data_IF_474204361019
#
_entry.id   IF_474204361019
#
_cell.length_a   1.000
_cell.length_b   1.000
_cell.length_c   1.000
_cell.angle_alpha   90.00
_cell.angle_beta   90.00
_cell.angle_gamma   90.00
#
_symmetry.space_group_name_H-M   'P 1'
#
loop_
_entity.id
_entity.type
_entity.pdbx_description
1 polymer ?
#
# COMPACT_ATOMS: atom_id res chain seq x y z
N UNK A 1 16.09 -54.55 29.53
CA UNK A 1 16.54 -53.71 28.61
C UNK A 1 14.95 -52.66 28.32
N UNK A 2 15.19 -51.25 28.87
CA UNK A 2 13.85 -50.73 29.31
C UNK A 2 13.53 -49.75 28.19
N UNK A 3 12.37 -49.73 27.51
CA UNK A 3 12.11 -49.52 26.61
C UNK A 3 11.61 -47.62 26.42
N UNK A 4 11.51 -47.20 28.00
CA UNK A 4 11.29 -45.81 28.62
C UNK A 4 12.47 -44.97 28.23
N UNK A 5 13.83 -45.01 27.64
CA UNK A 5 14.28 -43.55 27.18
C UNK A 5 14.14 -43.09 25.41
N UNK A 6 13.57 -44.58 24.69
CA UNK A 6 13.23 -43.65 23.09
C UNK A 6 11.60 -43.04 23.20
N UNK A 7 10.79 -43.42 23.90
CA UNK A 7 9.28 -42.41 23.91
C UNK A 7 9.41 -40.93 24.66
N UNK A 8 10.08 -40.52 25.40
CA UNK A 8 10.58 -39.33 25.89
C UNK A 8 11.57 -38.76 24.58
N UNK A 9 12.38 -39.51 24.23
CA UNK A 9 12.87 -38.94 22.66
C UNK A 9 12.17 -38.31 21.85
N UNK A 10 11.24 -39.53 21.51
CA UNK A 10 9.82 -39.20 20.34
C UNK A 10 9.16 -38.15 20.84
N UNK A 11 9.05 -37.92 22.15
CA UNK A 11 8.35 -36.87 22.67
C UNK A 11 8.77 -35.40 22.71
N UNK A 12 10.28 -35.23 22.78
CA UNK A 12 10.66 -34.19 22.22
C UNK A 12 10.39 -33.70 21.08
N UNK A 13 11.48 -34.53 20.33
CA UNK A 13 11.38 -34.14 18.86
C UNK A 13 9.73 -33.79 18.27
N UNK A 14 8.56 -34.29 18.62
CA UNK A 14 7.47 -34.20 18.34
C UNK A 14 7.09 -32.39 18.68
N UNK A 15 7.72 -31.87 20.19
CA UNK A 15 7.29 -31.04 20.60
C UNK A 15 7.86 -29.89 19.83
N UNK A 16 9.35 -29.86 19.60
CA UNK A 16 10.06 -29.26 19.13
C UNK A 16 9.69 -28.99 17.40
N UNK A 17 9.31 -29.94 16.72
CA UNK A 17 8.24 -29.84 15.59
C UNK A 17 7.07 -29.08 15.26
N UNK A 18 5.84 -29.20 16.41
CA UNK A 18 4.76 -28.61 16.71
C UNK A 18 5.25 -26.95 17.02
N UNK A 19 6.26 -26.78 17.17
CA UNK A 19 6.54 -24.77 17.61
C UNK A 19 7.47 -24.07 16.18
N UNK A 20 7.13 -25.03 15.54
CA UNK A 20 7.58 -24.21 13.84
C UNK A 20 6.90 -23.61 12.88
N UNK A 21 5.53 -23.95 13.27
CA UNK A 21 4.48 -23.78 12.61
C UNK A 21 4.28 -22.00 12.54
N UNK A 22 4.78 -21.30 12.57
CA UNK A 22 4.75 -19.70 12.95
C UNK A 22 4.52 -19.59 11.37
N UNK A 23 3.85 -19.62 10.51
CA UNK A 23 3.23 -19.03 9.38
C UNK A 23 4.24 -17.62 9.06
N UNK A 24 4.59 -17.39 8.67
CA UNK A 24 5.93 -16.06 8.57
C UNK A 24 5.25 -15.53 7.22
N UNK A 25 3.95 -14.81 7.38
CA UNK A 25 3.33 -13.74 6.73
C UNK A 25 4.50 -12.72 6.44
N UNK A 26 4.64 -12.04 5.00
CA UNK A 26 5.31 -11.36 4.56
C UNK A 26 5.21 -10.13 5.45
N UNK A 27 6.11 -9.49 6.60
CA UNK A 27 6.09 -8.19 7.31
C UNK A 27 5.11 -6.82 6.42
N UNK A 28 5.70 -6.77 5.38
CA UNK A 28 5.05 -5.63 4.05
C UNK A 28 3.95 -5.89 3.98
N UNK A 29 3.49 -6.79 4.02
CA UNK A 29 1.91 -7.47 3.83
C UNK A 29 0.93 -6.72 5.02
N UNK A 30 1.05 -6.93 5.74
CA UNK A 30 0.23 -7.23 7.28
C UNK A 30 -0.07 -5.01 7.10
N UNK A 31 1.16 -4.53 6.84
CA UNK A 31 1.46 -3.20 7.15
C UNK A 31 0.95 -2.90 5.93
N UNK A 32 0.43 -3.03 4.55
CA UNK A 32 -0.20 -2.53 3.45
C UNK A 32 -1.92 -2.86 3.88
N UNK A 33 -1.87 -4.35 4.10
CA UNK A 33 -3.73 -4.54 4.23
C UNK A 33 -4.12 -3.17 5.24
N UNK A 34 -3.10 -3.49 6.60
CA UNK A 34 -3.59 -2.12 7.59
C UNK A 34 -3.49 -0.63 7.04
N UNK A 35 -2.43 -0.08 6.22
CA UNK A 35 -2.36 1.03 5.74
C UNK A 35 -3.26 1.51 4.47
N UNK A 36 -3.95 0.48 3.97
CA UNK A 36 -4.91 0.66 2.93
C UNK A 36 -5.98 0.89 3.64
N UNK A 37 -6.72 -0.22 4.34
CA UNK A 37 -7.62 0.30 5.30
C UNK A 37 -7.65 1.55 6.01
N UNK A 38 -6.73 1.98 6.46
CA UNK A 38 -6.40 3.15 7.19
C UNK A 38 -6.98 4.36 5.99
N UNK A 39 -6.45 4.08 4.89
CA UNK A 39 -6.30 5.09 3.67
C UNK A 39 -8.39 4.99 3.31
N UNK A 40 -9.01 4.42 3.20
CA UNK A 40 -9.90 4.08 3.07
C UNK A 40 -10.91 4.35 4.26
N UNK A 41 -10.45 4.29 5.50
CA UNK A 41 -11.12 5.13 6.33
C UNK A 41 -10.86 6.91 6.29
N UNK A 42 -10.30 7.27 5.62
CA UNK A 42 -9.66 8.89 5.45
C UNK A 42 -8.48 9.04 6.67
N UNK A 43 -8.37 8.09 7.31
CA UNK A 43 -6.78 7.84 8.19
C UNK A 43 -5.49 7.97 7.60
N UNK A 44 -5.05 9.00 7.09
CA UNK A 44 -4.13 9.33 6.25
C UNK A 44 -2.77 9.44 7.02
N UNK A 45 -2.74 9.79 8.14
CA UNK A 45 -2.05 10.10 9.13
C UNK A 45 -0.99 8.41 8.96
N UNK A 46 -2.38 7.71 9.97
CA UNK A 46 -1.75 5.90 10.45
C UNK A 46 -1.36 5.65 9.06
N UNK A 47 -2.69 6.07 8.18
CA UNK A 47 -2.15 5.26 6.46
C UNK A 47 -0.91 5.08 6.14
N UNK A 48 -0.24 6.69 5.92
CA UNK A 48 0.87 6.87 5.31
C UNK A 48 2.08 6.09 6.26
N UNK A 49 1.91 6.39 7.23
CA UNK A 49 2.51 5.38 8.21
C UNK A 49 3.01 3.98 8.13
N UNK A 50 2.27 3.25 7.74
CA UNK A 50 1.96 1.70 7.50
C UNK A 50 2.39 1.80 5.85
N UNK A 51 1.81 2.44 4.94
CA UNK A 51 2.25 2.34 3.47
C UNK A 51 3.67 2.76 3.30
N UNK A 52 4.38 3.54 3.94
CA UNK A 52 5.84 4.12 3.63
C UNK A 52 6.25 2.84 4.24
N UNK A 53 5.77 2.15 5.45
CA UNK A 53 6.50 1.10 6.23
C UNK A 53 6.73 -0.13 5.18
N UNK A 54 5.48 -0.93 4.63
CA UNK A 54 5.41 -1.74 3.30
C UNK A 54 6.24 -1.85 2.27
N UNK A 55 6.22 -0.39 1.78
CA UNK A 55 7.04 0.11 0.82
C UNK A 55 8.98 0.34 1.12
N UNK A 56 8.99 0.33 1.92
CA UNK A 56 10.43 0.02 2.95
C UNK A 56 10.87 -1.36 3.26
N UNK A 57 9.54 -2.53 3.25
CA UNK A 57 9.80 -3.91 3.12
C UNK A 57 9.74 -4.35 1.55
N UNK A 58 9.03 -3.77 0.88
CA UNK A 58 8.53 -4.38 -0.20
C UNK A 58 8.57 -3.11 -1.28
N UNK A 59 9.87 -2.85 -1.70
CA UNK A 59 9.85 -1.43 -2.92
C UNK A 59 8.83 -1.77 -4.09
N UNK A 60 8.45 -2.79 -4.81
CA UNK A 60 8.35 -3.24 -5.62
C UNK A 60 6.44 -3.16 -5.82
N UNK A 61 5.90 -1.91 -6.00
CA UNK A 61 4.29 -2.37 -6.64
C UNK A 61 3.89 -2.96 -7.75
N UNK A 62 2.87 -3.95 -7.42
CA UNK A 62 2.70 -4.99 -8.98
C UNK A 62 1.17 -5.21 -8.30
N UNK A 63 0.24 -5.51 -9.79
CA UNK A 63 -0.54 -5.95 -9.82
C UNK A 63 -0.93 -7.48 -9.26
N UNK A 64 0.59 -8.00 -9.25
CA UNK A 64 0.25 -9.77 -9.05
C UNK A 64 1.36 -9.90 -7.69
N UNK A 65 1.13 -9.27 -7.01
CA UNK A 65 2.73 -9.62 -5.83
C UNK A 65 2.32 -10.84 -4.51
N UNK A 66 2.92 -11.59 -4.63
CA UNK A 66 3.01 -12.95 -3.66
C UNK A 66 3.18 -12.31 -1.98
N UNK A 67 2.32 -12.34 -1.13
CA UNK A 67 2.80 -12.28 0.29
C UNK A 67 3.11 -13.35 0.42
N UNK A 68 2.45 -15.19 0.49
CA UNK A 68 3.15 -16.24 0.81
C UNK A 68 2.38 -17.23 -0.22
N UNK A 69 2.83 -18.52 -0.28
CA UNK A 69 2.55 -19.17 -1.10
C UNK A 69 1.74 -19.17 -2.05
N UNK A 70 0.87 -19.74 -2.64
CA UNK A 70 0.11 -19.16 -3.90
C UNK A 70 -0.64 -18.63 -4.32
N UNK A 71 -1.23 -17.29 -3.17
CA UNK A 71 -1.69 -16.09 -2.83
C UNK A 71 -1.49 -15.09 -3.64
N UNK A 72 -2.07 -14.65 -4.65
CA UNK A 72 -1.57 -13.17 -5.59
C UNK A 72 -2.69 -12.20 -5.04
N UNK A 73 -2.02 -10.81 -5.11
CA UNK A 73 -2.74 -9.53 -4.65
C UNK A 73 -1.91 -8.69 -5.40
N UNK A 74 -3.33 -7.76 -5.06
CA UNK A 74 -2.82 -6.21 -6.05
C UNK A 74 -2.02 -5.59 -4.82
N UNK A 75 -0.80 -5.07 -5.14
CA UNK A 75 -0.26 -4.16 -4.45
C UNK A 75 0.02 -2.97 -5.07
N UNK A 76 -0.63 -2.27 -4.51
CA UNK A 76 -0.49 -0.49 -5.20
C UNK A 76 -0.11 0.48 -4.23
N UNK A 77 0.42 0.46 -2.93
CA UNK A 77 0.61 0.92 -2.11
C UNK A 77 0.72 2.92 -2.23
N UNK A 78 1.39 3.53 -3.40
CA UNK A 78 1.58 4.14 -4.14
C UNK A 78 0.14 4.98 -4.15
N UNK A 79 -0.68 4.37 -4.66
CA UNK A 79 -1.91 5.01 -5.08
C UNK A 79 -2.94 5.31 -3.46
N UNK A 80 -2.52 5.06 -2.30
CA UNK A 80 -3.35 5.09 -1.39
C UNK A 80 -2.16 6.06 -0.70
N UNK A 81 -1.37 6.14 -0.66
CA UNK A 81 -0.58 7.44 -0.57
C UNK A 81 -0.93 8.82 -1.06
N UNK A 82 -1.34 8.37 -2.93
CA UNK A 82 -1.33 9.47 -3.69
C UNK A 82 -3.01 10.35 -3.34
N UNK A 83 -4.02 8.98 -2.37
CA UNK A 83 -5.07 9.38 -2.09
C UNK A 83 -4.89 10.25 -1.05
N UNK A 84 -4.02 9.67 0.07
CA UNK A 84 -3.81 10.76 1.42
C UNK A 84 -3.37 11.98 0.96
N UNK A 85 -2.24 11.98 0.19
CA UNK A 85 -1.43 12.72 -0.33
C UNK A 85 -2.01 13.95 -0.39
N UNK A 86 -3.48 13.81 -1.81
CA UNK A 86 -4.74 14.84 -2.14
C UNK A 86 -5.61 15.45 -0.90
N UNK A 87 -6.23 14.43 -0.34
CA UNK A 87 -6.36 15.02 1.03
C UNK A 87 -6.21 15.53 1.78
N UNK A 88 -4.97 15.99 2.36
CA UNK A 88 -3.97 16.91 2.23
C UNK A 88 -3.56 18.27 1.96
N UNK A 89 -4.13 18.28 0.79
CA UNK A 89 -3.72 19.27 -0.09
C UNK A 89 -2.40 19.03 -0.96
N UNK A 90 -1.47 18.16 -0.42
CA UNK A 90 0.03 18.14 -1.32
C UNK A 90 -0.53 17.45 -2.94
N UNK A 91 -0.70 18.28 -3.85
CA UNK A 91 -1.11 18.29 -4.91
C UNK A 91 0.13 17.42 -5.93
N UNK A 92 1.58 17.76 -5.30
CA UNK A 92 2.41 17.76 -5.86
C UNK A 92 3.32 16.31 -5.45
N UNK A 93 2.89 15.56 -4.27
CA UNK A 93 2.82 14.04 -3.66
C UNK A 93 1.58 13.04 -4.29
N UNK A 94 0.88 14.02 -4.41
CA UNK A 94 -0.23 13.38 -5.15
C UNK A 94 0.21 13.22 -6.76
N UNK A 95 0.37 13.92 -7.32
CA UNK A 95 0.49 13.46 -8.82
C UNK A 95 1.96 12.78 -8.63
N UNK A 96 3.12 12.75 -8.38
CA UNK A 96 4.28 12.05 -8.10
C UNK A 96 3.58 10.06 -8.12
N UNK A 97 2.92 10.07 -6.88
CA UNK A 97 2.17 8.78 -6.37
C UNK A 97 1.40 7.89 -7.05
N UNK A 98 0.49 9.07 -7.83
CA UNK A 98 -0.38 8.56 -9.12
C UNK A 98 0.67 8.40 -10.68
N UNK A 99 1.64 8.73 -10.85
CA UNK A 99 2.82 8.38 -11.48
C UNK A 99 3.00 6.88 -11.37
N UNK A 100 3.97 6.93 -10.20
CA UNK A 100 4.71 5.36 -9.93
C UNK A 100 3.68 4.39 -9.82
N UNK A 101 2.22 4.72 -9.56
CA UNK A 101 1.29 3.51 -9.20
C UNK A 101 0.66 3.21 -11.01
N UNK A 102 0.73 4.04 -11.61
CA UNK A 102 0.39 4.29 -13.09
C UNK A 102 1.56 3.53 -13.85
N UNK A 103 2.99 3.20 -13.34
CA UNK A 103 4.21 2.46 -13.85
C UNK A 103 4.21 1.04 -13.53
N UNK A 104 2.93 0.88 -12.10
CA UNK A 104 3.11 -0.51 -11.39
C UNK A 104 1.83 -0.98 -12.09
N UNK A 105 1.14 -0.21 -13.33
CA UNK A 105 0.34 -0.94 -14.03
C UNK A 105 -1.36 -1.01 -13.48
N UNK A 106 -1.64 0.21 -12.29
CA UNK A 106 -2.72 0.50 -11.49
C UNK A 106 -3.64 0.54 -13.02
N UNK A 107 -3.87 0.80 -13.54
CA UNK A 107 -5.06 1.20 -14.67
C UNK A 107 -5.25 -0.95 -15.31
N UNK A 108 -4.68 -1.81 -14.69
CA UNK A 108 -5.19 -3.10 -15.04
C UNK A 108 -5.84 -3.54 -13.83
N UNK A 109 -5.53 -3.00 -12.54
CA UNK A 109 -6.25 -3.61 -11.07
C UNK A 109 -7.59 -3.27 -10.60
N UNK A 110 -8.00 -3.93 -9.82
CA UNK A 110 -9.83 -3.29 -9.75
C UNK A 110 -9.92 -1.86 -9.01
N UNK A 111 -8.46 -0.99 -8.49
CA UNK A 111 -8.97 0.12 -8.41
C UNK A 111 -8.48 1.18 -9.24
N UNK A 112 -8.72 0.64 -10.75
CA UNK A 112 -8.55 1.21 -12.41
C UNK A 112 -9.63 2.68 -11.80
N UNK A 113 -10.79 2.17 -11.09
CA UNK A 113 -11.59 3.90 -11.64
C UNK A 113 -11.72 4.75 -10.26
N UNK A 114 -11.18 4.54 -9.56
CA UNK A 114 -10.62 4.95 -8.77
C UNK A 114 -9.68 6.03 -8.60
N UNK A 115 -8.89 5.47 -9.65
CA UNK A 115 -7.43 5.94 -9.64
C UNK A 115 -7.87 6.72 -10.65
N UNK A 116 -8.55 6.44 -11.88
CA UNK A 116 -9.13 7.68 -12.92
C UNK A 116 -9.66 8.77 -12.05
N UNK A 117 -10.90 8.68 -11.35
CA UNK A 117 -11.41 9.84 -10.53
C UNK A 117 -10.47 10.78 -9.74
N UNK A 118 -9.27 9.79 -9.27
CA UNK A 118 -8.19 10.67 -8.33
C UNK A 118 -7.65 11.81 -9.11
N UNK A 119 -6.89 11.19 -10.34
CA UNK A 119 -6.00 11.58 -11.59
C UNK A 119 -7.03 12.93 -12.27
N UNK A 120 -8.64 13.00 -12.53
CA UNK A 120 -8.99 13.61 -13.04
C UNK A 120 -8.97 14.97 -12.20
N UNK A 121 -9.81 14.54 -10.47
CA UNK A 121 -9.61 15.31 -9.72
C UNK A 121 -8.59 15.88 -9.36
N UNK A 122 -6.77 15.86 -9.51
CA UNK A 122 -5.77 16.37 -9.29
C UNK A 122 -5.48 17.55 -10.94
N UNK A 123 -6.40 17.56 -11.91
CA UNK A 123 -6.19 17.69 -13.13
C UNK A 123 -6.83 18.88 -12.95
N UNK A 124 -8.62 19.21 -12.34
CA UNK A 124 -9.15 19.97 -11.96
C UNK A 124 -8.41 20.89 -11.17
N UNK A 125 -7.77 20.73 -10.47
CA UNK A 125 -7.09 21.14 -9.12
C UNK A 125 -6.32 21.80 -9.67
N UNK A 126 -5.70 21.72 -10.79
CA UNK A 126 -4.34 22.43 -11.44
C UNK A 126 -5.12 23.60 -12.31
N UNK A 127 -6.56 23.09 -12.97
CA UNK A 127 -7.15 24.73 -14.03
C UNK A 127 -7.18 25.63 -13.21
N UNK A 128 -7.70 25.11 -11.59
CA UNK A 128 -8.49 25.65 -10.87
C UNK A 128 -7.04 26.72 -10.53
N UNK A 129 -6.09 26.64 -10.18
CA UNK A 129 -5.15 27.30 -9.83
C UNK A 129 -4.60 27.97 -10.75
N UNK A 130 -4.49 27.75 -12.23
CA UNK A 130 -3.99 28.53 -13.32
C UNK A 130 -4.98 29.47 -13.40
N UNK A 131 -6.36 29.30 -13.27
CA UNK A 131 -7.35 30.21 -13.41
C UNK A 131 -7.18 30.95 -12.42
N UNK A 132 -7.09 31.14 -11.27
CA UNK A 132 -6.93 32.34 -9.90
C UNK A 132 -6.00 33.13 -10.76
N UNK A 133 -4.53 32.36 -11.33
CA UNK A 133 -3.62 32.94 -11.38
C UNK A 133 -3.78 34.17 -12.06
N UNK A 134 -4.02 33.78 -13.17
CA UNK A 134 -4.96 34.55 -14.42
C UNK A 134 -5.72 36.00 -14.07
N UNK A 135 -7.04 35.63 -13.62
CA UNK A 135 -7.40 36.53 -12.75
C UNK A 135 -6.70 37.68 -12.29
N UNK A 136 -5.50 37.11 -11.03
CA UNK A 136 -4.66 38.15 -10.29
C UNK A 136 -3.85 38.87 -11.09
N UNK A 137 -4.00 38.72 -12.27
CA UNK A 137 -2.19 39.14 -13.12
C UNK A 137 -2.95 40.37 -14.36
N UNK A 138 -4.49 40.62 -14.59
CA UNK A 138 -4.74 41.63 -15.57
C UNK A 138 -4.84 42.67 -14.01
N UNK A 139 -4.33 43.89 -14.93
CA UNK A 139 -4.71 44.78 -13.99
C UNK A 139 -5.75 45.85 -14.56
N UNK A 140 -6.61 46.43 -13.57
CA UNK A 140 -7.83 47.24 -13.60
C UNK A 140 -7.32 48.71 -14.84
N UNK A 141 -7.32 48.26 -16.10
CA UNK A 141 -7.18 49.98 -16.69
C UNK A 141 -8.12 50.90 -16.34
#
# INVERSE_FOLDING_TARGET
MHPEGSLRKVLLLFFCLLQASISFSSEWYRDYENGKEKAEKNQCDEAEKLLLSALGKNPKAELRSRPYGTMNMEYFPQYFLARCSFQKGDLAKTKKYLTEAQEAGIEASSSREEYRVLKNRLAAKHMEAQAQAQTQTSPSQ
#
